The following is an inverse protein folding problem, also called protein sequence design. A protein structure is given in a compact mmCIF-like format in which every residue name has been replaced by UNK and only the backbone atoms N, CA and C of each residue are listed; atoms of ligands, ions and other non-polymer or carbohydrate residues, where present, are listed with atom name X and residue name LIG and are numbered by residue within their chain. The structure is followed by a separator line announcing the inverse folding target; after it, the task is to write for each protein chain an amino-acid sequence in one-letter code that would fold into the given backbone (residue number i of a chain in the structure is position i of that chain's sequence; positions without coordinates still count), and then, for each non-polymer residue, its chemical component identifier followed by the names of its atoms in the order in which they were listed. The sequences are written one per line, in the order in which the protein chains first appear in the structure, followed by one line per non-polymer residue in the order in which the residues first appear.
data_IF_893633205597
#
_entry.id   IF_893633205597
#
_cell.length_a   1.000
_cell.length_b   1.000
_cell.length_c   1.000
_cell.angle_alpha   90.00
_cell.angle_beta   90.00
_cell.angle_gamma   90.00
#
_symmetry.space_group_name_H-M   'P 1'
#
loop_
_entity.id
_entity.type
_entity.pdbx_description
1 polymer ?
#
# COMPACT_ATOMS: atom_id res chain seq x y z
N UNK A 1 40.23 -13.32 -38.10
CA UNK A 1 41.43 -14.03 -38.07
C UNK A 1 42.28 -12.65 -36.87
N UNK A 2 42.27 -12.58 -35.79
CA UNK A 2 42.91 -14.07 -34.72
C UNK A 2 42.43 -13.50 -33.19
N UNK A 3 41.69 -14.18 -32.83
CA UNK A 3 42.09 -15.64 -32.25
C UNK A 3 43.11 -15.76 -30.85
N UNK A 4 42.61 -15.63 -29.91
CA UNK A 4 43.69 -16.77 -28.46
C UNK A 4 44.63 -15.81 -27.45
N UNK A 5 44.78 -15.84 -25.90
CA UNK A 5 43.92 -16.90 -25.95
C UNK A 5 43.43 -17.06 -24.67
N UNK A 6 42.51 -17.85 -24.32
CA UNK A 6 41.88 -18.48 -23.20
C UNK A 6 42.97 -18.85 -21.83
N UNK A 7 42.76 -18.41 -20.73
CA UNK A 7 43.88 -18.78 -19.57
C UNK A 7 42.78 -19.60 -18.55
N UNK A 8 42.47 -20.52 -18.39
CA UNK A 8 42.21 -21.00 -17.45
C UNK A 8 42.99 -21.67 -16.19
N UNK A 9 42.33 -20.96 -15.02
CA UNK A 9 43.20 -21.00 -14.00
C UNK A 9 42.17 -21.67 -13.01
N UNK A 10 42.70 -22.88 -12.12
CA UNK A 10 41.87 -24.01 -11.71
C UNK A 10 40.91 -23.12 -10.37
N UNK A 11 40.29 -23.65 -10.62
CA UNK A 11 39.25 -23.80 -9.21
C UNK A 11 39.92 -23.77 -7.61
N UNK A 12 39.93 -22.88 -6.80
CA UNK A 12 40.34 -23.39 -5.48
C UNK A 12 39.56 -22.38 -4.42
N UNK A 13 39.05 -23.56 -3.46
CA UNK A 13 38.58 -23.45 -2.56
C UNK A 13 36.90 -21.89 -2.15
N UNK A 14 35.67 -22.44 -2.28
CA UNK A 14 35.00 -21.74 -1.84
C UNK A 14 34.95 -21.63 -0.21
N UNK A 15 34.37 -20.09 0.93
CA UNK A 15 34.43 -19.94 2.30
C UNK A 15 33.26 -20.57 1.91
N UNK A 16 33.23 -20.84 3.15
CA UNK A 16 31.72 -21.63 4.06
C UNK A 16 31.28 -20.30 4.64
N UNK A 17 29.81 -20.28 4.50
CA UNK A 17 28.99 -18.98 5.30
C UNK A 17 29.08 -18.95 6.88
N UNK A 18 29.83 -17.88 7.60
CA UNK A 18 29.76 -18.08 9.03
C UNK A 18 29.25 -18.98 9.78
N UNK A 19 29.99 -20.12 10.44
CA UNK A 19 29.57 -20.32 11.42
C UNK A 19 28.84 -20.58 12.62
N UNK A 20 27.48 -20.46 12.86
CA UNK A 20 26.16 -20.59 13.72
C UNK A 20 27.52 -20.54 15.09
N UNK A 21 27.89 -19.34 15.67
CA UNK A 21 28.23 -19.67 17.39
C UNK A 21 27.32 -19.65 17.94
N UNK A 22 27.28 -20.93 18.58
CA UNK A 22 26.67 -21.29 19.63
C UNK A 22 27.68 -21.47 20.76
N UNK A 23 27.26 -20.55 22.60
CA UNK A 23 28.30 -20.97 23.42
C UNK A 23 27.98 -22.10 23.21
N UNK A 24 29.15 -23.19 23.49
CA UNK A 24 29.57 -24.27 23.73
C UNK A 24 30.56 -24.25 25.31
N UNK A 25 29.59 -24.07 26.47
CA UNK A 25 30.18 -24.04 27.68
C UNK A 25 29.28 -24.19 28.92
N UNK A 26 28.59 -24.73 29.81
CA UNK A 26 28.09 -25.24 31.28
C UNK A 26 26.75 -25.93 30.60
N UNK A 27 27.13 -27.28 31.74
CA UNK A 27 25.67 -28.00 31.25
C UNK A 27 24.19 -27.49 31.33
N UNK A 28 23.41 -27.44 30.12
CA UNK A 28 22.00 -27.17 30.29
C UNK A 28 21.82 -28.38 28.85
N UNK A 29 20.85 -29.36 29.32
CA UNK A 29 19.99 -29.97 28.12
C UNK A 29 19.39 -29.51 27.02
N UNK A 30 20.67 -29.72 26.25
CA UNK A 30 20.14 -29.72 24.39
C UNK A 30 18.67 -30.43 24.33
N UNK A 31 17.37 -29.79 24.68
CA UNK A 31 15.97 -30.15 24.07
C UNK A 31 16.39 -30.16 22.43
N UNK A 32 16.39 -31.44 22.06
CA UNK A 32 16.12 -31.31 20.57
C UNK A 32 15.09 -29.99 20.10
N UNK A 33 15.11 -28.57 20.02
CA UNK A 33 13.86 -27.35 19.70
C UNK A 33 12.95 -28.31 18.71
N UNK A 34 11.99 -28.88 18.76
CA UNK A 34 11.07 -28.74 17.30
C UNK A 34 10.29 -27.59 17.27
N UNK A 35 10.32 -27.29 15.89
CA UNK A 35 10.05 -26.47 15.39
C UNK A 35 8.99 -25.36 15.77
N UNK A 36 7.87 -26.98 16.23
CA UNK A 36 6.72 -26.74 16.93
C UNK A 36 6.60 -25.85 18.23
N UNK A 37 8.21 -25.63 18.84
CA UNK A 37 7.99 -25.24 20.09
C UNK A 37 8.94 -23.48 19.89
N UNK A 38 8.60 -23.23 18.42
CA UNK A 38 9.08 -21.48 18.58
C UNK A 38 7.45 -21.16 18.31
N UNK A 39 6.97 -20.45 19.64
CA UNK A 39 5.85 -19.69 19.70
C UNK A 39 5.51 -18.04 19.08
N UNK A 40 7.02 -18.02 18.57
CA UNK A 40 7.55 -15.88 18.43
C UNK A 40 7.58 -16.36 16.76
N UNK A 41 6.00 -16.12 16.07
CA UNK A 41 6.26 -16.52 14.90
C UNK A 41 6.19 -14.86 13.80
N UNK A 42 6.17 -13.95 14.52
CA UNK A 42 5.50 -12.95 14.43
C UNK A 42 6.85 -12.19 14.10
N UNK A 43 7.48 -12.01 13.10
CA UNK A 43 8.58 -10.81 12.57
C UNK A 43 8.32 -9.81 13.41
N UNK A 44 9.45 -9.22 13.48
CA UNK A 44 9.55 -7.85 13.86
C UNK A 44 8.96 -6.80 12.88
N UNK A 45 8.10 -5.23 13.28
CA UNK A 45 8.06 -4.37 12.06
C UNK A 45 9.05 -3.71 11.41
N UNK A 46 9.42 -4.26 10.39
CA UNK A 46 10.53 -3.10 10.03
C UNK A 46 10.14 -2.31 9.31
N UNK A 47 10.20 -0.83 10.01
CA UNK A 47 10.46 0.70 9.37
C UNK A 47 10.54 1.19 8.52
N UNK A 48 11.67 0.45 7.77
CA UNK A 48 11.89 1.19 6.52
C UNK A 48 10.84 0.40 5.72
N UNK A 49 9.87 -0.25 5.58
CA UNK A 49 9.37 -1.20 4.88
C UNK A 49 7.80 -0.53 4.74
N UNK A 50 7.61 0.65 5.53
CA UNK A 50 5.89 0.64 6.32
C UNK A 50 5.23 1.36 4.97
N UNK A 51 5.76 1.52 3.85
CA UNK A 51 4.73 1.29 3.01
C UNK A 51 4.44 -0.15 2.37
N UNK A 52 4.88 -0.74 2.38
CA UNK A 52 4.27 -2.28 1.98
C UNK A 52 3.48 -3.01 3.59
N UNK A 53 4.24 -2.29 5.13
CA UNK A 53 2.73 -2.29 6.17
C UNK A 53 1.13 -1.85 5.39
N UNK A 54 1.50 -1.18 5.16
CA UNK A 54 0.67 -0.36 4.92
C UNK A 54 -0.58 -0.64 3.47
N UNK A 55 0.04 -0.93 2.69
CA UNK A 55 -0.80 -1.25 1.77
C UNK A 55 -0.99 -3.08 2.01
N UNK A 56 -1.00 -4.02 2.48
CA UNK A 56 -1.56 -5.04 3.62
C UNK A 56 -3.01 -4.91 3.80
N UNK A 57 -3.19 -3.76 4.48
CA UNK A 57 -4.48 -3.42 5.42
C UNK A 57 -5.69 -2.67 4.09
N UNK A 58 -4.51 -1.90 2.79
CA UNK A 58 -5.43 -1.49 2.16
C UNK A 58 -6.11 -2.31 0.88
N UNK A 59 -5.04 -3.22 0.22
CA UNK A 59 -5.12 -4.13 -0.67
C UNK A 59 -6.01 -5.44 0.53
N UNK A 60 -6.29 -5.42 1.37
CA UNK A 60 -7.43 -6.20 2.20
C UNK A 60 -8.88 -5.30 2.21
N UNK A 61 -8.72 -4.34 2.30
CA UNK A 61 -9.85 -3.36 2.14
C UNK A 61 -9.95 -3.17 0.59
N UNK A 62 -9.53 -3.88 -0.16
CA UNK A 62 -9.80 -3.42 -1.63
C UNK A 62 -10.79 -4.92 -2.26
N UNK A 63 -9.98 -5.94 -1.53
CA UNK A 63 -10.45 -6.99 -1.71
C UNK A 63 -11.73 -7.92 -1.02
N UNK A 64 -11.76 -7.47 0.38
CA UNK A 64 -12.95 -7.58 1.02
C UNK A 64 -14.08 -6.40 0.60
N UNK A 65 -14.11 -5.31 0.31
CA UNK A 65 -14.92 -4.20 -0.22
C UNK A 65 -15.22 -3.84 -1.31
N UNK A 66 -14.59 -3.36 -1.76
CA UNK A 66 -14.06 -2.64 -3.18
C UNK A 66 -14.55 -3.71 -4.90
N UNK A 67 -13.65 -4.82 -4.68
CA UNK A 67 -14.03 -6.01 -5.29
C UNK A 67 -15.64 -6.58 -4.93
N UNK A 68 -15.98 -6.42 -3.91
CA UNK A 68 -17.26 -6.90 -4.02
C UNK A 68 -18.36 -5.94 -4.03
N UNK A 69 -19.61 -6.41 -3.62
CA UNK A 69 -20.66 -5.94 -3.70
C UNK A 69 -20.49 -4.70 -3.00
N UNK A 70 -19.58 -3.90 -1.81
CA UNK A 70 -19.12 -2.40 -1.52
C UNK A 70 -18.96 -1.59 -3.00
N UNK A 71 -18.11 -2.06 -3.32
CA UNK A 71 -17.61 -1.01 -4.52
C UNK A 71 -18.66 -0.37 -5.20
N UNK A 72 -19.32 -1.32 -6.22
CA UNK A 72 -20.07 -0.50 -6.97
C UNK A 72 -21.36 0.06 -5.91
N UNK A 73 -22.09 -0.13 -4.65
CA UNK A 73 -22.40 1.10 -3.64
C UNK A 73 -21.63 2.33 -3.66
N UNK A 74 -20.16 2.02 -3.63
CA UNK A 74 -20.00 3.18 -3.33
C UNK A 74 -19.86 4.22 -4.21
N UNK A 75 -18.96 3.79 -6.05
CA UNK A 75 -19.36 3.92 -6.41
C UNK A 75 -20.18 5.00 -7.64
N UNK A 76 -21.44 4.45 -7.25
CA UNK A 76 -22.92 5.45 -7.18
C UNK A 76 -23.18 6.27 -6.56
N UNK A 77 -22.67 5.43 -5.02
CA UNK A 77 -23.02 6.92 -4.00
C UNK A 77 -21.72 7.88 -4.08
N UNK A 78 -20.71 8.25 -4.98
CA UNK A 78 -20.08 9.12 -5.46
C UNK A 78 -20.35 9.82 -6.66
N UNK A 79 -20.91 9.29 -7.69
CA UNK A 79 -21.62 9.66 -8.62
C UNK A 79 -22.53 10.36 -8.23
N UNK A 80 -23.99 10.04 -7.35
CA UNK A 80 -24.96 10.66 -7.13
C UNK A 80 -24.78 11.89 -6.31
N UNK A 81 -23.73 11.82 -5.05
CA UNK A 81 -22.89 13.02 -4.26
C UNK A 81 -22.49 14.07 -5.04
N UNK A 82 -21.91 13.82 -6.00
CA UNK A 82 -21.55 14.80 -7.65
C UNK A 82 -22.46 15.37 -8.09
N UNK A 83 -23.44 14.63 -8.42
CA UNK A 83 -24.57 15.05 -9.24
C UNK A 83 -25.49 16.03 -8.22
N UNK A 84 -25.54 15.54 -6.90
CA UNK A 84 -26.72 16.70 -5.90
C UNK A 84 -25.87 17.60 -5.80
N UNK A 85 -24.11 17.81 -5.58
CA UNK A 85 -23.52 18.95 -5.68
C UNK A 85 -23.60 19.70 -6.64
N UNK A 86 -23.53 19.12 -7.96
CA UNK A 86 -23.83 20.56 -9.09
C UNK A 86 -25.21 20.48 -9.20
N UNK A 87 -26.36 19.94 -8.92
CA UNK A 87 -27.70 20.11 -8.70
C UNK A 87 -27.93 21.47 -7.83
N UNK A 88 -27.34 21.27 -7.03
CA UNK A 88 -27.35 22.54 -6.03
C UNK A 88 -26.74 23.63 -6.15
N UNK A 89 -25.63 23.26 -6.96
CA UNK A 89 -24.61 24.78 -7.46
C UNK A 89 -25.32 25.24 -8.80
N UNK A 90 -26.26 24.63 -9.34
CA UNK A 90 -26.68 25.24 -10.92
C UNK A 90 -27.97 25.27 -10.43
N UNK A 91 -28.60 24.49 -9.88
CA UNK A 91 -29.95 24.91 -9.30
C UNK A 91 -30.05 26.00 -8.59
N UNK A 92 -29.57 26.06 -7.12
CA UNK A 92 -30.14 27.01 -6.09
C UNK A 92 -29.12 28.00 -5.92
N UNK A 93 -27.97 27.82 -6.11
CA UNK A 93 -26.47 29.01 -5.41
C UNK A 93 -26.40 29.63 -6.76
N UNK A 94 -26.44 29.09 -8.39
CA UNK A 94 -25.90 30.39 -9.08
C UNK A 94 -27.57 31.75 -9.62
N UNK A 95 -28.74 30.47 -9.72
CA UNK A 95 -29.65 31.56 -9.77
C UNK A 95 -29.93 32.47 -8.36
N UNK A 96 -29.52 31.74 -6.90
CA UNK A 96 -29.74 32.87 -5.81
C UNK A 96 -28.77 34.66 -6.22
N UNK A 97 -27.38 33.68 -6.41
CA UNK A 97 -26.15 34.87 -6.71
C UNK A 97 -27.06 35.81 -8.36
N UNK A 98 -27.38 35.60 -8.78
CA UNK A 98 -27.42 36.25 -10.31
C UNK A 98 -29.09 37.37 -9.67
N UNK A 99 -29.87 36.51 -9.00
CA UNK A 99 -30.81 37.51 -8.37
C UNK A 99 -30.52 38.81 -7.79
N UNK A 100 -29.69 38.25 -6.40
CA UNK A 100 -29.14 39.15 -5.02
C UNK A 100 -28.56 40.61 -6.33
N UNK A 101 -27.56 39.82 -7.28
CA UNK A 101 -27.17 41.01 -7.97
C UNK A 101 -28.23 42.00 -8.97
N UNK A 102 -28.88 41.68 -9.29
CA UNK A 102 -30.28 41.67 -10.32
C UNK A 102 -30.66 43.18 -9.53
N UNK A 103 -31.05 42.60 -7.83
CA UNK A 103 -32.24 43.24 -6.79
C UNK A 103 -31.48 44.57 -6.26
N UNK A 104 -29.66 44.34 -6.20
CA UNK A 104 -28.91 45.15 -5.65
C UNK A 104 -28.44 45.87 -6.46
N UNK A 105 -27.96 45.86 -7.91
CA UNK A 105 -27.09 46.71 -8.60
C UNK A 105 -27.85 46.53 -10.12
N UNK A 106 -28.92 46.23 -10.52
CA UNK A 106 -29.99 46.59 -11.17
C UNK A 106 -29.67 45.90 -13.15
N UNK A 107 -28.53 45.30 -12.44
CA UNK A 107 -27.78 44.68 -13.86
C UNK A 107 -27.59 42.98 -13.87
N UNK A 108 -28.47 43.05 -14.79
CA UNK A 108 -28.22 41.37 -15.50
C UNK A 108 -27.20 41.02 -15.99
N UNK A 109 -26.48 40.13 -15.46
CA UNK A 109 -25.45 39.82 -15.78
C UNK A 109 -25.76 38.17 -16.79
N UNK A 110 -25.57 38.50 -18.05
CA UNK A 110 -26.25 37.46 -19.29
C UNK A 110 -24.82 36.82 -19.35
N UNK A 111 -24.74 35.86 -19.21
CA UNK A 111 -23.80 35.09 -19.44
C UNK A 111 -23.97 34.10 -20.75
#
# INVERSE_FOLDING_TARGET
RAAAPLAAAASTSAEPPALLQTPAGAGGVVMAGSPLFLTDLNAPMNWSEIQFVLSGPINSLFESFFECEGGPLFLNAMVMATLLKMGTYYGFMQPSYLWHFQERYGQSWTV
#
